data_IF_901120125958
#
_entry.id   IF_901120125958
#
_cell.length_a   1.000
_cell.length_b   1.000
_cell.length_c   1.000
_cell.angle_alpha   90.00
_cell.angle_beta   90.00
_cell.angle_gamma   90.00
#
_symmetry.space_group_name_H-M   'P 1'
#
loop_
_entity.id
_entity.type
_entity.pdbx_description
1 polymer ?
#
# COMPACT_ATOMS: atom_id res chain seq x y z
N UNK A 1 14.05 -4.65 4.31
CA UNK A 1 12.71 -4.87 3.66
C UNK A 1 11.85 -3.69 4.07
N UNK A 2 11.90 -2.68 3.15
CA UNK A 2 10.85 -1.41 3.39
C UNK A 2 9.63 -1.27 2.30
N UNK A 3 8.46 -1.43 3.44
CA UNK A 3 7.29 -1.16 2.69
C UNK A 3 6.93 -0.26 1.55
N UNK A 4 6.85 -0.80 0.67
CA UNK A 4 6.28 0.75 -0.25
C UNK A 4 5.08 0.92 -0.50
N UNK A 5 4.42 0.96 0.21
CA UNK A 5 2.69 1.23 -0.24
C UNK A 5 3.33 2.91 -0.30
N UNK A 6 3.46 4.13 0.52
CA UNK A 6 3.47 5.17 0.40
C UNK A 6 4.29 5.96 -0.75
N UNK A 7 5.39 5.05 -0.58
CA UNK A 7 6.06 5.37 -1.76
C UNK A 7 5.52 5.17 -3.38
N UNK A 8 4.85 3.68 -3.61
CA UNK A 8 3.78 3.84 -4.14
C UNK A 8 2.82 5.15 -4.72
N UNK A 9 2.23 5.23 -3.62
CA UNK A 9 1.11 6.53 -3.62
C UNK A 9 1.60 7.71 -3.48
N UNK A 10 2.95 8.07 -3.17
CA UNK A 10 3.27 9.13 -3.24
C UNK A 10 3.68 9.14 -5.41
N UNK A 11 3.73 8.11 -5.57
CA UNK A 11 4.22 8.26 -7.05
C UNK A 11 3.22 8.86 -7.70
N UNK A 12 2.59 8.43 -7.92
CA UNK A 12 0.99 8.40 -8.15
C UNK A 12 0.36 9.86 -8.15
N UNK A 13 0.83 10.47 -6.69
CA UNK A 13 0.46 12.10 -6.47
C UNK A 13 -1.31 11.77 -5.89
N UNK A 14 -1.73 10.45 -5.05
CA UNK A 14 -2.69 10.85 -4.78
C UNK A 14 -2.90 10.33 -3.49
N UNK A 15 -3.59 10.84 -2.57
CA UNK A 15 -3.63 11.02 -1.10
C UNK A 15 -4.02 10.04 -0.81
N UNK A 16 -3.68 9.66 0.73
CA UNK A 16 -4.34 8.20 1.85
C UNK A 16 -5.56 8.53 1.57
N UNK A 17 -6.76 9.59 1.77
CA UNK A 17 -7.87 9.01 1.39
C UNK A 17 -8.67 8.81 -0.26
N UNK A 18 -7.75 9.15 -0.91
CA UNK A 18 -8.07 8.41 -2.17
C UNK A 18 -7.99 7.28 -2.64
N UNK A 19 -6.62 6.74 -2.14
CA UNK A 19 -6.34 5.31 -2.18
C UNK A 19 -7.70 4.74 -1.13
N UNK A 20 -7.92 4.80 -0.07
CA UNK A 20 -9.05 4.48 0.45
C UNK A 20 -10.53 4.37 0.16
N UNK A 21 -10.70 5.64 -0.15
CA UNK A 21 -11.73 5.45 -1.07
C UNK A 21 -11.50 4.28 -2.08
N UNK A 22 -11.09 4.65 -3.55
CA UNK A 22 -10.85 3.43 -4.05
C UNK A 22 -10.45 2.09 -3.52
N UNK A 23 -10.16 1.80 -2.64
CA UNK A 23 -10.11 0.18 -2.28
C UNK A 23 -11.02 -0.28 -1.05
N UNK A 24 -12.14 0.69 -1.09
CA UNK A 24 -13.05 0.49 -0.41
C UNK A 24 -12.56 0.72 1.47
N UNK A 25 -11.92 1.17 2.04
CA UNK A 25 -10.80 1.10 3.91
C UNK A 25 -11.06 2.19 3.94
N UNK A 26 -10.68 2.03 4.94
CA UNK A 26 -10.64 3.31 6.19
C UNK A 26 -9.44 4.28 5.58
N UNK A 27 -9.31 5.46 5.48
CA UNK A 27 -8.39 6.45 5.58
C UNK A 27 -7.43 6.02 7.06
N UNK A 28 -7.54 5.85 7.72
CA UNK A 28 -6.57 5.94 9.12
C UNK A 28 -6.30 4.82 9.15
N UNK A 29 -6.65 3.29 8.60
CA UNK A 29 -5.98 2.36 8.50
C UNK A 29 -5.09 2.58 7.30
N UNK A 30 -5.47 2.83 6.31
CA UNK A 30 -3.56 3.01 5.27
C UNK A 30 -2.49 3.87 6.12
N UNK A 31 -3.32 4.62 6.78
CA UNK A 31 -1.86 5.61 7.52
C UNK A 31 -1.28 4.77 8.23
N UNK A 32 -1.75 3.96 9.34
CA UNK A 32 -1.25 2.78 9.74
C UNK A 32 -0.41 2.03 9.58
N UNK A 33 -0.93 1.12 8.06
CA UNK A 33 0.07 0.42 7.25
C UNK A 33 1.62 1.15 6.93
N UNK A 34 0.96 2.48 6.60
CA UNK A 34 2.59 3.27 5.76
C UNK A 34 3.11 3.68 7.00
N UNK A 35 2.50 4.09 8.51
CA UNK A 35 3.63 4.15 9.50
C UNK A 35 4.22 3.01 9.97
N UNK A 36 3.58 1.83 9.43
CA UNK A 36 4.24 0.61 10.38
C UNK A 36 3.96 0.14 11.52
N UNK A 37 2.75 0.40 11.69
CA UNK A 37 2.12 0.37 13.28
C UNK A 37 0.96 -0.92 12.85
N UNK A 38 0.34 -1.10 11.88
CA UNK A 38 -0.32 -1.98 11.82
C UNK A 38 -0.02 -3.01 10.86
N UNK A 39 0.10 -4.04 11.09
CA UNK A 39 0.79 -5.63 9.68
C UNK A 39 -0.31 -5.58 8.97
N UNK A 40 -0.74 -5.43 7.65
CA UNK A 40 -1.78 -5.69 6.41
C UNK A 40 -1.60 -7.24 6.43
N UNK A 41 -3.20 -7.89 6.25
CA UNK A 41 -3.41 -9.37 5.74
C UNK A 41 -2.78 -9.47 4.40
N UNK A 42 -3.10 -10.96 4.55
CA UNK A 42 -2.57 -11.58 2.58
C UNK A 42 -3.44 -10.73 1.80
N UNK A 43 -4.77 -10.52 1.94
CA UNK A 43 -5.73 -10.16 1.15
C UNK A 43 -5.46 -8.75 0.67
N UNK A 44 -5.26 -7.98 1.90
CA UNK A 44 -4.85 -6.69 1.74
C UNK A 44 -3.73 -5.92 1.06
N UNK A 45 -2.91 -6.91 1.27
CA UNK A 45 -1.43 -6.69 0.40
C UNK A 45 -1.60 -7.07 -1.05
N UNK A 46 -2.34 -7.78 -1.20
CA UNK A 46 -2.99 -8.15 -3.09
C UNK A 46 -3.52 -7.41 -2.84
N UNK A 47 -4.75 -6.33 -2.63
CA UNK A 47 -5.42 -5.41 -3.15
C UNK A 47 -4.31 -4.14 -3.34
N UNK A 48 -3.48 -4.06 -2.51
CA UNK A 48 -2.36 -3.23 -2.49
C UNK A 48 -1.50 -3.48 -4.19
N UNK A 49 -0.90 -4.68 -4.02
CA UNK A 49 -0.13 -4.84 -5.10
C UNK A 49 -0.84 -4.75 -6.58
N UNK A 50 -1.91 -4.97 -6.42
CA UNK A 50 -2.77 -4.93 -7.63
C UNK A 50 -3.45 -3.57 -8.12
N UNK A 51 -3.76 -2.93 -7.47
CA UNK A 51 -4.08 -1.57 -7.42
C UNK A 51 -2.97 -0.41 -8.29
N UNK A 52 -1.79 -1.11 -7.68
CA UNK A 52 -0.52 -0.17 -8.18
C UNK A 52 0.19 -0.93 -9.03
N UNK A 53 -0.42 -2.10 -10.20
CA UNK A 53 -0.13 -3.05 -10.43
C UNK A 53 1.99 -3.60 -10.60
N UNK A 54 1.87 -3.92 -9.18
CA UNK A 54 3.15 -4.35 -8.61
C UNK A 54 3.28 -5.57 -8.09
N UNK A 55 4.29 -6.28 -7.96
CA UNK A 55 4.12 -7.62 -8.09
C UNK A 55 4.13 -7.24 -5.73
N UNK A 56 3.65 -8.27 -5.15
CA UNK A 56 3.83 -8.89 -3.78
C UNK A 56 4.95 -8.62 -3.07
N UNK A 57 5.75 -9.11 -4.25
CA UNK A 57 7.95 -9.01 -3.79
C UNK A 57 7.90 -7.22 -3.66
N UNK A 58 7.70 -6.56 -4.45
CA UNK A 58 8.12 -5.20 -5.12
C UNK A 58 7.56 -4.60 -3.64
N UNK A 59 5.71 -4.95 -3.57
CA UNK A 59 5.40 -3.78 -2.60
C UNK A 59 6.10 -3.92 -0.89
N UNK A 60 6.11 -5.30 -1.09
CA UNK A 60 6.60 -5.74 0.27
C UNK A 60 8.66 -5.00 0.40
N UNK A 61 9.23 -4.74 -0.57
CA UNK A 61 10.37 -4.37 -0.48
C UNK A 61 11.68 -5.58 -0.64
N UNK A 62 11.06 -6.60 -0.98
CA UNK A 62 11.77 -7.65 -1.32
C UNK A 62 12.73 -7.98 -2.52
N UNK A 63 11.81 -7.17 -3.25
CA UNK A 63 13.17 -7.54 -4.71
C UNK A 63 13.07 -5.29 -5.07
N UNK A 64 13.87 -5.39 -6.21
CA UNK A 64 14.19 -3.69 -6.70
C UNK A 64 13.38 -4.14 -8.25
N UNK A 65 12.53 -5.28 -8.36
CA UNK A 65 11.31 -4.64 -9.14
C UNK A 65 9.99 -5.12 -9.30
#
# INVERSE_FOLDING_TARGET
MEFRLKELRKKRKISQLKLALDLNMNQNTISRYENMERQADYTTLIKFADYFDVSLDYLLGRTER
#
